data_IF_293960055407
#
_entry.id   IF_293960055407
#
_cell.length_a   1.000
_cell.length_b   1.000
_cell.length_c   1.000
_cell.angle_alpha   90.00
_cell.angle_beta   90.00
_cell.angle_gamma   90.00
#
_symmetry.space_group_name_H-M   'P 1'
#
loop_
_entity.id
_entity.type
_entity.pdbx_description
1 polymer ?
#
# COMPACT_ATOMS: atom_id res chain seq x y z
N UNK A 1 -2.21 38.00 -17.61
CA UNK A 1 -2.90 38.05 -16.67
C UNK A 1 -2.50 38.18 -15.10
N UNK A 2 -1.29 37.86 -15.39
CA UNK A 2 -0.05 38.22 -14.38
C UNK A 2 0.40 39.34 -15.02
N UNK A 3 1.14 40.17 -15.80
CA UNK A 3 1.40 41.53 -15.86
C UNK A 3 0.26 42.64 -15.23
N UNK A 4 -1.19 42.66 -14.90
CA UNK A 4 -2.19 43.28 -14.87
C UNK A 4 -1.64 43.03 -12.89
N UNK A 5 -1.29 42.21 -12.73
CA UNK A 5 -0.92 41.97 -10.95
C UNK A 5 -0.08 42.91 -10.94
N UNK A 6 1.11 43.13 -11.68
CA UNK A 6 2.50 43.73 -11.33
C UNK A 6 1.45 45.66 -11.71
N UNK A 7 0.83 45.63 -11.80
CA UNK A 7 0.58 46.67 -12.35
C UNK A 7 0.07 47.77 -11.60
N UNK A 8 -0.28 47.72 -9.92
CA UNK A 8 -0.38 48.12 -9.26
C UNK A 8 -2.35 48.44 -8.61
N UNK A 9 -3.04 47.53 -9.21
CA UNK A 9 -4.34 47.68 -9.61
C UNK A 9 -5.29 46.56 -8.77
N UNK A 10 -4.62 46.48 -8.04
CA UNK A 10 -4.92 45.26 -6.48
C UNK A 10 -5.24 46.24 -5.30
N UNK A 11 -6.59 45.73 -4.69
CA UNK A 11 -7.16 46.22 -3.57
C UNK A 11 -6.02 46.69 -2.75
N UNK A 12 -5.85 47.36 -1.63
CA UNK A 12 -4.78 47.48 -0.71
C UNK A 12 -4.68 46.66 0.48
N UNK A 13 -5.56 45.75 0.41
CA UNK A 13 -5.84 44.43 1.40
C UNK A 13 -4.99 43.20 1.09
N UNK A 14 -4.74 43.13 -0.40
CA UNK A 14 -4.54 41.85 -1.57
C UNK A 14 -2.69 42.29 -1.51
N UNK A 15 -2.48 40.90 -0.83
CA UNK A 15 -1.12 40.41 -0.85
C UNK A 15 -1.09 38.91 -1.85
N UNK A 16 0.77 39.02 -2.14
CA UNK A 16 1.26 37.93 -2.52
C UNK A 16 2.14 36.94 -2.12
N UNK A 17 1.38 35.67 -2.04
CA UNK A 17 2.45 35.01 -1.45
C UNK A 17 3.04 33.75 -2.41
N UNK A 18 4.35 33.58 -2.60
CA UNK A 18 5.54 32.75 -3.70
C UNK A 18 5.89 31.61 -2.48
N UNK A 19 5.28 30.24 -2.88
CA UNK A 19 5.95 29.08 -2.65
C UNK A 19 7.08 28.83 -2.46
N UNK A 20 7.99 28.06 -2.36
CA UNK A 20 9.56 27.54 -2.36
C UNK A 20 9.32 26.99 -3.85
N UNK A 21 8.14 26.46 -4.66
CA UNK A 21 7.90 25.73 -5.65
C UNK A 21 7.66 26.86 -6.97
N UNK A 22 7.52 27.76 -6.21
CA UNK A 22 7.54 29.05 -7.08
C UNK A 22 6.03 29.16 -7.46
N UNK A 23 4.99 28.66 -7.02
CA UNK A 23 3.70 29.39 -7.43
C UNK A 23 3.29 30.06 -6.68
N UNK A 24 2.35 31.07 -7.22
CA UNK A 24 1.64 31.89 -6.40
C UNK A 24 0.32 31.79 -6.36
N UNK A 25 0.29 32.70 -5.41
CA UNK A 25 -1.39 32.79 -4.52
C UNK A 25 -1.41 34.32 -4.02
N UNK A 26 -2.28 34.78 -3.65
CA UNK A 26 -3.44 35.68 -3.69
C UNK A 26 -3.81 35.25 -2.35
N UNK A 27 -4.39 36.50 -1.53
CA UNK A 27 -4.33 36.61 0.08
C UNK A 27 -4.95 37.76 0.56
N UNK A 28 -6.37 38.55 0.72
CA UNK A 28 -6.78 39.22 1.45
C UNK A 28 -6.18 39.25 2.74
N UNK A 29 -5.33 40.42 3.36
CA UNK A 29 -4.48 40.20 5.12
C UNK A 29 -5.86 40.62 5.34
N UNK A 30 -7.39 41.29 5.28
CA UNK A 30 -9.01 41.57 6.16
C UNK A 30 -9.52 40.32 7.00
N UNK A 31 -8.88 39.11 6.16
CA UNK A 31 -9.38 37.95 6.17
C UNK A 31 -8.26 36.62 6.42
N UNK A 32 -6.80 36.90 6.29
CA UNK A 32 -6.11 35.73 6.62
C UNK A 32 -4.82 36.79 7.10
N UNK A 33 -4.27 35.95 8.08
CA UNK A 33 -2.92 36.56 8.24
C UNK A 33 -1.96 36.20 7.48
N UNK A 34 -0.65 36.57 7.35
CA UNK A 34 0.59 36.05 6.71
C UNK A 34 0.71 34.33 6.98
N UNK A 35 0.61 34.58 8.13
CA UNK A 35 0.65 32.84 8.81
C UNK A 35 0.00 31.98 8.09
N UNK A 36 -1.09 32.20 8.41
CA UNK A 36 -2.53 31.22 7.97
C UNK A 36 -2.41 30.95 5.86
N UNK A 37 -1.74 32.23 5.54
CA UNK A 37 -1.49 32.06 3.92
C UNK A 37 -0.54 31.34 3.79
N UNK A 38 0.78 31.33 4.60
CA UNK A 38 1.68 30.47 4.36
C UNK A 38 1.44 29.03 4.93
N UNK A 39 0.87 28.64 5.94
CA UNK A 39 0.60 27.55 6.54
C UNK A 39 -0.50 27.01 5.24
N UNK A 40 -1.67 27.59 4.42
CA UNK A 40 -2.70 26.97 3.66
C UNK A 40 -1.59 26.94 2.38
N UNK A 41 -0.77 27.84 1.58
CA UNK A 41 0.06 27.48 0.86
C UNK A 41 0.93 26.28 0.92
N UNK A 42 1.61 25.73 1.72
CA UNK A 42 2.09 24.87 1.74
C UNK A 42 1.46 23.49 1.83
N UNK A 43 0.09 23.61 2.47
CA UNK A 43 -0.92 22.58 1.90
C UNK A 43 -1.56 22.30 0.77
N UNK A 44 -1.54 23.51 -0.23
CA UNK A 44 -1.81 23.36 -1.72
C UNK A 44 -0.28 22.79 -2.38
N UNK A 45 0.98 23.23 -2.12
CA UNK A 45 1.75 22.46 -2.93
C UNK A 45 2.13 20.87 -2.59
N UNK A 46 1.54 20.56 -1.47
CA UNK A 46 1.23 19.13 -0.94
C UNK A 46 0.19 18.48 -1.86
N UNK A 47 -1.08 19.17 -1.80
CA UNK A 47 -1.50 18.51 -3.01
C UNK A 47 -1.48 18.55 -4.71
N UNK A 48 -0.30 19.30 -4.51
CA UNK A 48 -0.06 19.43 -6.02
C UNK A 48 1.23 18.03 -6.26
N UNK A 49 2.16 18.13 -5.55
CA UNK A 49 2.74 17.12 -5.22
C UNK A 49 2.28 15.89 -5.63
N UNK A 50 1.33 15.80 -4.74
CA UNK A 50 0.43 14.19 -4.96
C UNK A 50 -0.47 13.76 -6.04
N UNK A 51 -1.01 14.95 -6.69
CA UNK A 51 -1.38 15.24 -8.05
C UNK A 51 -0.49 14.74 -8.65
N UNK A 52 1.03 15.57 -8.74
CA UNK A 52 1.35 15.27 -9.70
C UNK A 52 2.42 14.10 -10.09
N UNK A 53 2.66 13.41 -8.52
CA UNK A 53 3.01 11.91 -8.33
C UNK A 53 1.80 10.91 -8.91
N UNK A 54 0.77 11.16 -8.81
CA UNK A 54 -0.42 10.29 -9.43
C UNK A 54 -0.43 10.51 -10.85
N UNK A 55 -0.65 11.31 -11.13
CA UNK A 55 -0.28 11.92 -13.04
C UNK A 55 0.81 11.02 -13.26
N UNK A 56 1.72 10.90 -12.46
CA UNK A 56 3.13 10.76 -13.26
C UNK A 56 2.55 8.80 -13.40
N UNK A 57 2.35 8.52 -12.54
CA UNK A 57 2.48 6.96 -12.23
C UNK A 57 1.62 6.32 -13.13
N UNK A 58 0.56 7.01 -12.97
CA UNK A 58 -0.79 6.46 -14.63
C UNK A 58 -0.17 6.69 -15.79
N UNK A 59 0.67 7.77 -16.12
CA UNK A 59 0.70 7.90 -17.83
C UNK A 59 2.31 7.43 -17.73
N UNK A 60 3.30 7.47 -17.00
CA UNK A 60 4.19 6.84 -17.46
C UNK A 60 4.49 4.96 -17.71
N UNK A 61 3.89 4.80 -15.74
CA UNK A 61 4.42 3.38 -15.22
C UNK A 61 3.22 2.61 -15.74
N UNK A 62 1.74 3.29 -15.96
CA UNK A 62 0.29 2.43 -16.47
C UNK A 62 -0.09 1.96 -14.67
N UNK A 63 0.62 2.00 -13.70
CA UNK A 63 0.52 1.93 -12.33
C UNK A 63 -0.60 2.67 -11.59
N UNK A 64 -1.43 1.90 -10.77
CA UNK A 64 -1.93 2.81 -9.35
C UNK A 64 -0.94 2.87 -8.51
N UNK A 65 -1.08 4.27 -7.59
CA UNK A 65 -0.24 4.86 -6.98
C UNK A 65 -1.47 4.43 -5.28
N UNK A 66 -0.55 3.48 -4.63
CA UNK A 66 -0.83 3.09 -3.55
C UNK A 66 -1.06 4.61 -2.44
N UNK A 67 -1.84 4.22 -1.63
CA UNK A 67 -2.23 5.41 -0.74
C UNK A 67 -1.10 5.88 -0.06
N UNK A 68 0.04 4.47 0.82
CA UNK A 68 0.63 4.71 1.38
C UNK A 68 1.90 5.14 0.82
N UNK A 69 2.13 5.70 -0.36
CA UNK A 69 3.27 5.99 -1.01
C UNK A 69 3.22 7.77 -1.20
N UNK A 70 1.97 7.91 -0.52
CA UNK A 70 1.63 9.29 0.01
C UNK A 70 1.88 9.26 1.04
N UNK A 71 2.29 8.58 2.23
CA UNK A 71 2.75 9.01 3.09
C UNK A 71 4.49 9.41 3.21
N UNK A 72 5.25 8.61 2.43
CA UNK A 72 6.39 8.80 1.99
C UNK A 72 6.55 9.58 0.99
N UNK A 73 5.58 10.31 0.92
CA UNK A 73 5.75 11.57 -0.22
C UNK A 73 6.14 12.86 0.35
N UNK A 74 5.49 12.55 1.35
CA UNK A 74 5.24 14.01 2.54
C UNK A 74 4.87 13.75 4.41
N UNK A 75 6.64 13.17 4.79
CA UNK A 75 6.76 12.98 6.09
C UNK A 75 6.33 13.63 7.18
N UNK A 76 6.15 14.77 6.58
CA UNK A 76 6.14 16.09 7.76
C UNK A 76 4.84 16.07 7.86
N UNK A 77 3.64 15.24 6.85
CA UNK A 77 2.32 15.17 7.49
C UNK A 77 2.33 14.49 8.43
N UNK A 78 1.45 14.16 8.94
CA UNK A 78 0.62 13.06 9.40
C UNK A 78 -0.47 12.23 8.45
N UNK A 79 -0.55 11.31 8.36
CA UNK A 79 -1.37 10.43 7.43
C UNK A 79 -2.86 10.51 7.57
N UNK A 80 -3.25 11.33 8.68
CA UNK A 80 -5.09 11.68 9.38
C UNK A 80 -5.14 12.93 8.29
N UNK A 81 -4.10 13.80 7.79
CA UNK A 81 -4.27 14.88 7.32
C UNK A 81 -4.09 14.81 6.01
N UNK A 82 -3.30 13.75 5.60
CA UNK A 82 -3.21 13.16 4.12
C UNK A 82 -4.52 12.86 3.46
N UNK A 83 -5.34 12.23 4.25
CA UNK A 83 -6.33 11.90 3.81
C UNK A 83 -7.25 12.69 3.88
N UNK A 84 -7.21 14.04 4.48
CA UNK A 84 -8.46 15.05 4.53
C UNK A 84 -8.03 15.59 3.29
N UNK A 85 -6.55 15.53 3.44
CA UNK A 85 -6.24 16.67 1.70
C UNK A 85 -6.66 15.86 0.40
N UNK A 86 -6.83 14.45 0.42
CA UNK A 86 -7.44 13.67 -0.89
C UNK A 86 -8.94 14.18 -0.70
N UNK A 87 -9.40 13.95 0.15
CA UNK A 87 -10.96 13.94 0.07
C UNK A 87 -10.75 15.45 -0.48
N UNK A 88 -10.28 16.45 0.12
CA UNK A 88 -10.51 17.99 -0.32
C UNK A 88 -10.07 18.15 -1.47
N UNK A 89 -9.31 17.24 -1.99
CA UNK A 89 -8.93 17.57 -3.53
C UNK A 89 -9.87 16.74 -4.67
N UNK A 90 -10.47 16.07 -3.89
CA UNK A 90 -11.84 15.87 -5.11
C UNK A 90 -12.82 16.28 -5.06
N UNK A 91 -13.01 17.68 -4.29
CA UNK A 91 -13.92 18.64 -4.42
C UNK A 91 -13.42 19.44 -5.33
N UNK A 92 -12.32 19.55 -5.94
CA UNK A 92 -11.22 20.80 -6.59
C UNK A 92 -11.85 20.41 -7.80
N UNK A 93 -11.92 21.62 -8.89
CA UNK A 93 -11.97 21.35 -10.40
C UNK A 93 -10.39 21.05 -10.90
N UNK A 94 -9.66 21.39 -10.27
CA UNK A 94 -8.30 21.16 -10.34
C UNK A 94 -7.34 19.77 -10.45
N UNK A 95 -8.19 18.92 -9.62
CA UNK A 95 -7.65 17.71 -9.28
C UNK A 95 -9.30 16.25 -9.83
N UNK A 96 -10.36 16.63 -10.54
CA UNK A 96 -11.29 16.35 -10.97
C UNK A 96 -11.20 14.70 -11.84
N UNK A 97 -9.76 15.13 -12.11
CA UNK A 97 -9.09 13.47 -12.82
C UNK A 97 -8.72 12.73 -11.80
N UNK A 98 -8.44 12.99 -10.62
CA UNK A 98 -7.97 12.36 -9.19
C UNK A 98 -8.87 11.21 -9.16
N UNK A 99 -8.78 9.67 -9.14
CA UNK A 99 -9.60 9.00 -8.61
C UNK A 99 -9.53 8.34 -7.75
N UNK A 100 -10.55 7.32 -7.31
CA UNK A 100 -9.81 5.97 -5.98
C UNK A 100 -10.15 4.68 -6.63
N UNK A 101 -9.77 3.93 -6.00
CA UNK A 101 -10.28 2.24 -6.46
C UNK A 101 -9.65 1.39 -5.17
N UNK A 102 -10.50 0.40 -4.92
CA UNK A 102 -10.37 0.12 -3.41
C UNK A 102 -10.14 -1.28 -3.73
N UNK A 103 -8.92 -2.30 -3.51
CA UNK A 103 -8.67 -3.53 -3.29
C UNK A 103 -9.46 -4.35 -2.51
N UNK A 104 -9.98 -5.42 -2.43
CA UNK A 104 -10.64 -5.95 -1.58
C UNK A 104 -10.30 -6.63 -0.47
N UNK A 105 -8.95 -6.03 -0.07
CA UNK A 105 -8.33 -5.73 0.98
C UNK A 105 -8.83 -4.57 1.62
N UNK A 106 -9.06 -3.46 1.18
CA UNK A 106 -9.66 -2.29 1.85
C UNK A 106 -8.34 -1.18 1.18
N UNK A 107 -7.22 -1.97 0.94
CA UNK A 107 -6.28 -0.82 0.83
C UNK A 107 -6.50 0.00 -0.31
N UNK A 108 -6.28 1.16 -1.22
CA UNK A 108 -6.62 2.40 -1.01
C UNK A 108 -5.67 2.78 -2.18
N UNK A 109 -6.34 2.56 -3.71
CA UNK A 109 -5.20 3.14 -4.49
C UNK A 109 -5.53 4.15 -5.51
N UNK A 110 -4.97 5.12 -5.82
CA UNK A 110 -5.07 6.13 -6.53
C UNK A 110 -4.74 6.16 -7.98
N UNK A 111 -5.22 6.83 -9.06
CA UNK A 111 -5.30 6.68 -10.15
C UNK A 111 -5.45 8.27 -11.11
N UNK A 112 -4.98 8.28 -12.18
CA UNK A 112 -5.72 9.64 -13.03
C UNK A 112 -6.80 8.99 -14.08
N UNK A 113 -7.93 9.27 -14.41
CA UNK A 113 -8.75 9.10 -15.12
C UNK A 113 -8.55 9.51 -16.32
N UNK A 114 -7.29 10.24 -17.49
CA UNK A 114 -6.95 10.79 -18.28
C UNK A 114 -6.44 9.94 -18.96
N UNK A 115 -5.68 8.97 -18.27
CA UNK A 115 -4.67 7.88 -18.41
C UNK A 115 -5.30 6.54 -18.15
N UNK A 116 -5.83 5.86 -16.74
CA UNK A 116 -6.10 4.78 -16.84
C UNK A 116 -7.72 4.99 -16.54
N UNK A 117 -8.34 4.11 -16.98
CA UNK A 117 -9.89 3.87 -17.04
C UNK A 117 -10.14 2.97 -15.71
N UNK A 118 -11.36 3.55 -15.26
CA UNK A 118 -11.51 3.03 -13.64
C UNK A 118 -11.89 1.20 -13.84
N UNK A 119 -12.47 0.12 -15.42
CA UNK A 119 -12.20 -0.47 -15.54
C UNK A 119 -11.05 -1.00 -15.53
N UNK A 120 -10.37 -0.61 -15.84
CA UNK A 120 -8.47 -1.15 -15.73
C UNK A 120 -8.22 -0.72 -14.57
N UNK A 121 -8.32 0.45 -13.93
CA UNK A 121 -8.13 0.59 -12.47
C UNK A 121 -8.24 -0.31 -11.62
N UNK A 122 -9.36 -1.24 -11.55
CA UNK A 122 -9.98 -2.24 -11.51
C UNK A 122 -9.45 -3.75 -11.63
N UNK A 123 -9.08 -3.72 -13.01
CA UNK A 123 -8.49 -5.29 -13.11
C UNK A 123 -6.99 -5.35 -12.80
N UNK A 124 -6.40 -3.99 -12.69
CA UNK A 124 -4.69 -3.93 -11.95
C UNK A 124 -4.76 -4.49 -10.83
N UNK A 125 -6.09 -3.74 -10.00
CA UNK A 125 -6.33 -4.02 -8.35
C UNK A 125 -6.51 -5.84 -8.20
N UNK A 126 -7.39 -5.91 -8.97
CA UNK A 126 -7.42 -7.65 -9.29
C UNK A 126 -6.45 -8.70 -9.58
N UNK A 127 -5.68 -7.90 -10.52
CA UNK A 127 -3.81 -8.75 -11.01
C UNK A 127 -3.38 -8.99 -9.85
N UNK A 128 -3.26 -7.58 -8.73
CA UNK A 128 -1.97 -7.87 -8.13
C UNK A 128 -2.29 -8.51 -6.69
N UNK A 129 -3.66 -8.70 -6.36
CA UNK A 129 -4.39 -9.79 -5.44
C UNK A 129 -4.35 -10.75 -6.13
N UNK A 130 -4.37 -11.21 -7.53
CA UNK A 130 -4.25 -12.53 -8.12
C UNK A 130 -3.10 -13.51 -7.42
N UNK A 131 -2.18 -12.55 -8.29
CA UNK A 131 -0.47 -13.11 -8.29
C UNK A 131 0.28 -13.00 -6.77
N UNK A 132 -0.29 -12.60 -5.85
CA UNK A 132 0.01 -12.55 -4.67
C UNK A 132 -0.63 -13.84 -3.56
N UNK A 133 -1.75 -14.36 -4.14
CA UNK A 133 -2.70 -15.42 -3.74
C UNK A 133 -1.66 -16.52 -4.23
N UNK A 134 -1.23 -16.49 -5.69
CA UNK A 134 -0.79 -17.64 -6.53
C UNK A 134 0.95 -17.61 -5.74
N UNK A 135 1.47 -16.67 -5.69
CA UNK A 135 2.83 -16.29 -4.85
C UNK A 135 2.48 -17.41 -3.47
N UNK A 136 2.26 -17.15 -2.71
CA UNK A 136 1.56 -17.71 -1.62
C UNK A 136 1.08 -19.29 -1.60
N UNK A 137 0.33 -19.97 -2.66
CA UNK A 137 0.15 -21.10 -2.57
C UNK A 137 0.90 -21.88 -3.58
N UNK A 138 1.93 -21.37 -4.50
CA UNK A 138 3.28 -22.06 -4.92
C UNK A 138 4.23 -22.07 -4.08
N UNK A 139 4.74 -20.93 -2.97
CA UNK A 139 5.31 -21.33 -1.99
C UNK A 139 5.25 -22.77 -1.07
N UNK A 140 3.73 -22.13 -0.46
CA UNK A 140 3.79 -23.17 0.62
C UNK A 140 3.41 -24.68 -0.05
N UNK A 141 3.16 -25.07 -1.65
CA UNK A 141 3.09 -26.48 -2.00
C UNK A 141 4.77 -26.86 -2.28
N UNK A 142 5.31 -25.68 -2.40
CA UNK A 142 7.32 -26.25 -2.86
C UNK A 142 7.68 -26.04 -1.64
N UNK A 143 7.65 -25.35 -0.58
CA UNK A 143 7.98 -25.55 1.22
C UNK A 143 7.92 -26.97 1.53
N UNK A 144 6.50 -27.46 1.64
CA UNK A 144 5.66 -28.77 1.73
C UNK A 144 6.63 -29.85 1.26
N UNK A 145 6.96 -29.55 0.11
CA UNK A 145 7.36 -30.88 -1.08
C UNK A 145 9.10 -31.02 -0.79
N UNK A 146 9.37 -29.88 -0.83
CA UNK A 146 11.00 -30.04 -0.87
C UNK A 146 11.59 -30.15 0.51
N UNK A 147 11.11 -29.13 1.43
CA UNK A 147 11.82 -28.99 2.63
C UNK A 147 10.70 -29.71 3.81
N UNK A 148 9.93 -30.46 3.41
CA UNK A 148 8.90 -30.93 4.24
C UNK A 148 8.28 -30.22 5.61
N UNK A 149 8.40 -29.29 5.60
CA UNK A 149 7.79 -28.29 6.66
C UNK A 149 6.74 -27.16 6.37
N UNK A 150 5.92 -26.42 7.16
CA UNK A 150 4.71 -25.47 7.33
C UNK A 150 5.81 -24.43 6.95
N UNK A 151 4.96 -23.28 6.08
CA UNK A 151 5.33 -22.19 6.29
C UNK A 151 4.57 -21.04 7.18
N UNK A 152 5.69 -19.93 7.30
CA UNK A 152 5.45 -19.27 8.47
C UNK A 152 4.21 -18.41 7.92
N UNK A 153 3.16 -17.53 8.20
CA UNK A 153 2.24 -16.68 7.38
C UNK A 153 3.36 -15.10 7.36
N UNK A 154 4.02 -14.74 8.42
CA UNK A 154 5.08 -13.87 8.29
C UNK A 154 6.41 -13.95 7.21
N UNK A 155 6.51 -14.96 6.90
CA UNK A 155 7.82 -14.94 5.82
C UNK A 155 7.25 -13.84 4.50
N UNK A 156 6.00 -14.70 4.25
CA UNK A 156 5.25 -13.21 2.93
C UNK A 156 5.23 -11.66 3.18
N UNK A 157 4.80 -11.08 4.50
CA UNK A 157 5.47 -9.79 4.27
C UNK A 157 7.31 -9.45 4.39
N UNK A 158 8.29 -10.35 4.91
CA UNK A 158 9.16 -10.17 4.59
C UNK A 158 10.08 -9.73 3.11
N UNK A 159 11.32 -8.91 3.08
CA UNK A 159 11.47 -8.18 1.64
C UNK A 159 11.45 -9.21 0.63
N UNK A 160 12.07 -10.48 0.88
CA UNK A 160 11.89 -11.42 -0.39
C UNK A 160 10.58 -11.77 -1.33
N UNK A 161 9.52 -11.61 -0.39
CA UNK A 161 8.34 -11.56 -0.96
C UNK A 161 7.33 -10.21 -1.16
N UNK A 162 7.49 -9.50 -0.24
CA UNK A 162 7.10 -8.02 -0.18
C UNK A 162 5.82 -7.73 -0.14
N UNK A 163 4.71 -8.71 0.75
CA UNK A 163 3.77 -8.67 0.01
C UNK A 163 2.99 -7.88 1.62
N UNK A 164 2.30 -7.10 1.01
CA UNK A 164 1.67 -6.44 2.14
C UNK A 164 0.60 -6.64 2.85
N UNK A 165 0.56 -6.45 4.33
CA UNK A 165 -0.14 -7.17 5.56
C UNK A 165 -1.44 -6.82 5.16
N UNK A 166 -1.73 -5.74 4.56
CA UNK A 166 -3.28 -5.22 4.27
C UNK A 166 -3.63 -6.05 3.24
N UNK A 167 -2.77 -7.05 1.87
CA UNK A 167 -2.80 -8.09 1.49
C UNK A 167 -3.17 -9.26 1.73
N UNK A 168 -2.20 -9.77 2.21
CA UNK A 168 -1.86 -11.03 2.96
C UNK A 168 -3.04 -11.50 3.57
N UNK A 169 -3.67 -10.84 4.41
CA UNK A 169 -4.68 -11.63 5.00
C UNK A 169 -5.58 -12.02 4.32
N UNK A 170 -6.57 -11.12 3.53
CA UNK A 170 -7.52 -11.28 2.57
C UNK A 170 -7.16 -12.46 1.45
N UNK A 171 -5.49 -12.36 0.95
CA UNK A 171 -5.54 -13.22 0.08
C UNK A 171 -5.30 -15.01 1.07
N UNK A 172 -4.64 -15.30 2.30
CA UNK A 172 -5.15 -16.36 2.65
C UNK A 172 -6.50 -16.79 2.91
N UNK A 173 -7.74 -16.20 3.16
CA UNK A 173 -8.71 -16.24 3.27
C UNK A 173 -9.30 -16.56 1.66
N UNK A 174 -9.02 -15.73 1.20
CA UNK A 174 -9.26 -16.25 -0.25
C UNK A 174 -8.61 -17.57 -0.59
N UNK A 175 -7.81 -17.73 -0.24
CA UNK A 175 -6.86 -18.85 -0.80
C UNK A 175 -7.70 -20.53 -0.13
N UNK A 176 -8.16 -20.34 1.18
CA UNK A 176 -8.31 -21.22 2.00
C UNK A 176 -9.44 -21.60 1.63
N UNK A 177 -11.04 -20.50 0.98
CA UNK A 177 -11.98 -20.71 0.72
C UNK A 177 -12.23 -21.55 -0.66
N UNK A 178 -11.26 -21.28 -1.85
CA UNK A 178 -10.99 -21.47 -2.82
C UNK A 178 -11.29 -23.28 -3.20
N UNK A 179 -11.88 -23.57 -3.85
CA UNK A 179 -11.92 -25.39 -4.65
C UNK A 179 -10.83 -25.43 -4.73
N UNK A 180 -9.67 -24.56 -5.80
CA UNK A 180 -8.69 -24.71 -6.45
C UNK A 180 -7.33 -24.83 -5.85
N UNK A 181 -7.99 -24.08 -4.54
CA UNK A 181 -6.16 -24.39 -3.53
C UNK A 181 -7.31 -25.73 -2.34
N UNK A 182 -7.64 -26.26 -2.36
CA UNK A 182 -8.08 -27.53 -1.33
C UNK A 182 -7.20 -27.85 -0.43
N UNK A 183 -6.11 -28.15 -0.63
CA UNK A 183 -4.88 -28.44 -0.94
C UNK A 183 -4.28 -27.87 0.13
N UNK A 184 -4.45 -26.51 0.11
CA UNK A 184 -3.66 -25.68 1.52
C UNK A 184 -4.80 -25.54 2.82
N UNK A 185 -4.18 -25.85 3.89
CA UNK A 185 -4.09 -26.05 5.42
C UNK A 185 -3.93 -24.58 5.90
N UNK A 186 -4.44 -24.07 7.41
CA UNK A 186 -4.11 -23.21 7.90
C UNK A 186 -3.70 -24.03 9.09
N UNK A 187 -2.69 -23.85 10.33
CA UNK A 187 -2.30 -24.22 11.44
C UNK A 187 -1.77 -23.11 12.29
N UNK A 188 -2.60 -22.84 13.41
CA UNK A 188 -2.04 -22.10 14.56
C UNK A 188 -1.27 -22.42 15.53
N UNK A 189 0.08 -21.67 15.90
CA UNK A 189 0.63 -22.29 16.95
C UNK A 189 -0.33 -22.13 18.53
N UNK A 190 -0.31 -22.69 19.58
CA UNK A 190 -1.66 -22.26 20.88
C UNK A 190 -1.01 -21.07 21.67
N UNK A 191 0.41 -21.23 21.59
CA UNK A 191 1.18 -20.07 22.84
C UNK A 191 1.50 -18.94 21.91
N UNK A 192 2.08 -18.73 20.64
CA UNK A 192 2.49 -17.65 20.13
C UNK A 192 2.14 -17.39 18.83
N UNK A 193 0.13 -17.91 19.07
CA UNK A 193 -0.73 -17.46 17.56
C UNK A 193 -0.15 -17.74 16.59
N UNK A 194 1.55 -17.94 15.92
CA UNK A 194 2.13 -17.96 15.38
C UNK A 194 1.29 -18.57 13.94
N UNK A 195 0.56 -18.13 12.83
CA UNK A 195 0.00 -18.62 11.64
C UNK A 195 1.12 -19.81 10.60
N UNK A 196 0.28 -20.94 10.44
CA UNK A 196 1.39 -21.41 9.18
C UNK A 196 -0.01 -21.98 8.18
N UNK A 197 1.00 -22.05 7.03
CA UNK A 197 -0.09 -22.93 5.99
C UNK A 197 0.92 -24.45 5.26
N UNK A 198 0.52 -25.21 5.03
CA UNK A 198 1.00 -26.30 4.33
C UNK A 198 -0.40 -26.71 3.38
N UNK A 199 0.48 -27.98 2.51
CA UNK A 199 -0.07 -28.59 1.21
C UNK A 199 -0.11 -30.06 1.95
N UNK A 200 -1.41 -30.57 1.74
CA UNK A 200 -1.98 -32.16 2.23
C UNK A 200 -1.57 -32.47 1.53
N UNK A 201 -1.17 -32.34 -0.30
CA UNK A 201 -0.48 -33.20 -1.49
C UNK A 201 0.75 -33.59 -0.98
N UNK A 202 1.51 -32.48 0.18
CA UNK A 202 2.88 -33.11 0.63
C UNK A 202 3.01 -33.62 1.91
N UNK A 203 2.08 -33.39 2.62
CA UNK A 203 2.34 -33.30 4.28
C UNK A 203 1.34 -33.68 4.87
N UNK A 204 0.68 -34.42 5.93
CA UNK A 204 -0.26 -34.58 7.01
C UNK A 204 -0.51 -33.24 8.13
N UNK A 205 -1.48 -33.23 8.10
CA UNK A 205 -1.75 -32.59 9.36
C UNK A 205 -0.58 -32.93 10.62
N UNK A 206 -0.38 -34.41 11.24
CA UNK A 206 0.40 -34.46 12.19
C UNK A 206 1.42 -34.25 12.19
N UNK A 207 1.84 -34.15 11.07
CA UNK A 207 3.70 -33.68 10.50
C UNK A 207 3.52 -32.16 10.94
N UNK A 208 2.61 -31.33 10.04
CA UNK A 208 2.90 -30.27 10.10
C UNK A 208 2.80 -29.26 11.44
N UNK A 209 1.95 -29.74 12.09
CA UNK A 209 1.66 -29.75 13.43
C UNK A 209 2.92 -29.96 14.30
N UNK A 210 3.55 -30.91 13.92
CA UNK A 210 4.82 -31.92 14.95
C UNK A 210 5.88 -30.68 14.68
N UNK A 211 6.01 -30.45 13.36
CA UNK A 211 7.18 -29.66 12.92
C UNK A 211 6.85 -28.14 12.98
N UNK A 212 5.63 -27.67 13.06
CA UNK A 212 5.26 -25.98 13.65
C UNK A 212 5.67 -25.61 14.99
N UNK A 213 5.40 -26.73 15.90
CA UNK A 213 5.93 -26.95 17.35
C UNK A 213 7.62 -26.98 17.18
N UNK A 214 8.12 -27.75 16.81
CA UNK A 214 10.02 -27.99 16.49
C UNK A 214 10.17 -26.37 16.12
N UNK A 215 9.82 -26.21 15.14
CA UNK A 215 10.04 -24.51 14.55
C UNK A 215 10.00 -23.14 15.74
N UNK A 216 9.09 -23.23 16.56
CA UNK A 216 8.71 -22.03 17.69
C UNK A 216 9.13 -22.42 18.57
N UNK A 217 9.64 -23.71 19.35
CA UNK A 217 10.76 -24.07 20.21
C UNK A 217 12.11 -23.78 19.93
N UNK A 218 12.48 -23.91 18.45
CA UNK A 218 14.00 -24.08 18.48
C UNK A 218 13.95 -22.36 17.98
N UNK A 219 12.90 -21.78 17.27
CA UNK A 219 13.31 -20.52 17.32
C UNK A 219 12.79 -19.35 18.24
N UNK A 220 12.59 -19.91 19.60
CA UNK A 220 13.20 -18.85 20.79
C UNK A 220 14.59 -19.58 21.19
N UNK A 221 14.97 -20.23 21.24
CA UNK A 221 16.31 -20.45 21.79
C UNK A 221 17.38 -20.76 20.67
N UNK A 222 17.78 -19.47 20.58
CA UNK A 222 18.56 -18.86 19.78
C UNK A 222 19.75 -18.87 18.29
N UNK A 223 19.27 -19.02 17.93
CA UNK A 223 19.85 -18.30 15.88
C UNK A 223 20.65 -20.08 15.62
N UNK A 224 20.38 -21.10 15.80
CA UNK A 224 20.52 -21.94 15.39
C UNK A 224 20.52 -22.46 14.20
N UNK A 225 21.24 -22.29 13.06
CA UNK A 225 21.23 -22.87 11.92
C UNK A 225 20.58 -24.41 11.59
N UNK A 226 19.45 -24.76 11.05
CA UNK A 226 18.87 -26.02 10.73
C UNK A 226 19.93 -26.92 10.70
N UNK A 227 20.02 -28.34 10.60
CA UNK A 227 20.61 -28.96 10.13
C UNK A 227 20.45 -29.65 8.57
N UNK A 228 21.62 -29.76 7.73
CA UNK A 228 21.37 -30.05 6.52
C UNK A 228 20.21 -31.56 6.63
N UNK A 229 19.39 -31.36 5.48
CA UNK A 229 18.61 -32.18 5.52
C UNK A 229 19.59 -33.54 4.65
N UNK A 230 18.76 -34.78 5.64
CA UNK A 230 19.55 -36.08 5.34
C UNK A 230 18.87 -36.62 3.92
N UNK A 231 19.79 -36.66 3.22
CA UNK A 231 19.12 -37.02 1.72
C UNK A 231 19.00 -38.28 1.74
N UNK A 232 18.48 -39.56 1.55
CA UNK A 232 18.26 -40.88 1.54
C UNK A 232 19.61 -41.74 0.75
#
# INVERSE_FOLDING_TARGET
>A
MLEAISAGALASDIRTLVTPSGQLFLYSQDYMSSDDAAAKGKLEEVKHAMAGKIRRDSRVLTALTPLNSMFALCPDIKPVKICSLLNEMQGQVQYWDIKTVSAFSGELYLYCDAHITEKYAVLLVRSAVTDACSTIVDTVREESRIYPRPTRVSLFTSHVYGIPAATLQPCIVRVLNSPQYADIRKLVHPETEAEYLYSTLHMNEEQAYSLMKWMEEEGTAEGRALPPPRCP
#
